data_IF_882965893242
#
_entry.id   IF_882965893242
#
_cell.length_a   1.000
_cell.length_b   1.000
_cell.length_c   1.000
_cell.angle_alpha   90.00
_cell.angle_beta   90.00
_cell.angle_gamma   90.00
#
_symmetry.space_group_name_H-M   'P 1'
#
loop_
_entity.id
_entity.type
_entity.pdbx_description
1 polymer ?
#
# COMPACT_ATOMS: atom_id res chain seq x y z
N UNK A 1 11.80 15.65 -28.35
CA UNK A 1 12.28 15.24 -27.40
C UNK A 1 12.45 15.30 -26.15
N UNK A 2 11.53 14.33 -25.45
CA UNK A 2 11.05 14.29 -24.25
C UNK A 2 11.83 14.39 -23.28
N UNK A 3 12.64 14.90 -22.45
CA UNK A 3 13.66 14.77 -21.69
C UNK A 3 13.06 13.76 -20.66
N UNK A 4 13.48 12.26 -20.50
CA UNK A 4 12.92 11.35 -19.22
C UNK A 4 13.37 11.64 -17.77
N UNK A 5 14.00 12.87 -17.88
CA UNK A 5 14.71 13.83 -16.49
C UNK A 5 13.90 14.96 -16.07
N UNK A 6 13.39 15.05 -15.19
CA UNK A 6 12.86 16.33 -14.36
C UNK A 6 13.90 17.72 -14.37
N UNK A 7 13.65 18.83 -14.25
CA UNK A 7 14.59 19.44 -13.91
C UNK A 7 13.68 20.63 -13.12
N UNK A 8 14.33 21.38 -12.12
CA UNK A 8 13.97 22.28 -11.39
C UNK A 8 13.07 23.09 -12.56
N UNK A 9 11.11 23.20 -11.70
CA UNK A 9 10.31 24.22 -12.73
C UNK A 9 9.43 23.03 -13.14
N UNK A 10 10.16 22.18 -13.79
CA UNK A 10 9.43 21.16 -14.12
C UNK A 10 7.94 20.99 -13.63
N UNK A 11 6.91 20.12 -14.07
CA UNK A 11 5.60 19.68 -13.03
C UNK A 11 5.96 18.67 -13.23
N UNK A 12 5.40 17.89 -11.92
CA UNK A 12 5.06 16.50 -12.17
C UNK A 12 3.50 16.31 -11.17
N UNK A 13 2.97 15.49 -12.10
CA UNK A 13 1.33 15.07 -11.96
C UNK A 13 0.97 14.24 -11.31
N UNK A 14 0.15 14.23 -10.22
CA UNK A 14 -0.31 13.24 -9.09
C UNK A 14 -1.41 12.50 -9.43
N UNK A 15 -1.70 11.50 -9.51
CA UNK A 15 -2.65 10.90 -9.48
C UNK A 15 -3.31 9.57 -8.66
N UNK A 16 -4.38 9.29 -7.67
CA UNK A 16 -5.07 8.60 -7.12
C UNK A 16 -4.56 9.34 -5.71
N UNK A 17 -4.08 10.14 -4.88
CA UNK A 17 -3.44 10.09 -3.93
C UNK A 17 -4.31 9.60 -2.92
N UNK A 18 -4.09 9.64 -1.95
CA UNK A 18 -4.22 8.89 -0.51
C UNK A 18 -3.90 9.92 0.57
N UNK A 19 -3.77 9.52 1.84
CA UNK A 19 -3.62 10.35 2.94
C UNK A 19 -2.35 11.02 2.90
N UNK A 20 -1.09 9.82 2.21
CA UNK A 20 0.11 9.94 1.99
C UNK A 20 0.78 11.06 1.76
N UNK A 21 -0.82 11.09 0.62
CA UNK A 21 -0.15 12.29 -1.01
C UNK A 21 0.69 13.49 -0.38
N UNK A 22 -0.43 14.08 0.56
CA UNK A 22 1.04 15.42 1.41
C UNK A 22 2.25 15.30 1.77
N UNK A 23 2.65 13.99 2.08
CA UNK A 23 4.24 14.06 2.03
C UNK A 23 4.81 13.94 0.38
N UNK A 24 4.20 13.27 0.11
CA UNK A 24 4.08 12.81 -1.18
C UNK A 24 4.45 14.57 -2.47
N UNK A 25 3.51 15.12 -2.01
CA UNK A 25 3.81 16.41 -2.75
C UNK A 25 4.76 17.07 -1.80
N UNK A 26 5.24 17.02 -0.39
CA UNK A 26 6.35 18.03 0.04
C UNK A 26 7.35 17.63 -0.80
N UNK A 27 8.14 16.74 -0.68
CA UNK A 27 9.28 15.62 -1.47
C UNK A 27 8.87 16.67 -3.11
N UNK A 28 8.33 16.20 -3.77
CA UNK A 28 8.39 16.66 -4.96
C UNK A 28 8.71 18.35 -4.89
N UNK A 29 8.11 19.19 -3.79
CA UNK A 29 8.51 20.57 -3.92
C UNK A 29 10.19 20.89 -2.92
N UNK A 30 10.39 19.89 -2.20
CA UNK A 30 11.78 19.45 -2.03
C UNK A 30 12.32 19.44 -3.31
N UNK A 31 12.25 18.29 -4.30
CA UNK A 31 13.43 18.14 -5.08
C UNK A 31 13.18 19.55 -6.04
N UNK A 32 12.10 21.18 -6.02
CA UNK A 32 12.13 21.91 -6.68
C UNK A 32 11.14 21.65 -8.18
N UNK A 33 10.38 20.73 -7.57
CA UNK A 33 9.34 20.21 -9.16
C UNK A 33 8.10 21.19 -8.56
N UNK A 34 7.47 22.15 -9.49
CA UNK A 34 6.18 21.95 -9.35
C UNK A 34 5.30 20.55 -9.33
N UNK A 35 4.31 20.44 -8.42
CA UNK A 35 3.34 19.82 -8.30
C UNK A 35 1.63 19.96 -8.84
N UNK A 36 1.15 19.26 -9.55
CA UNK A 36 -0.49 19.06 -10.08
C UNK A 36 -1.13 17.86 -9.55
N UNK A 37 -1.76 18.00 -8.76
CA UNK A 37 -2.82 16.66 -8.96
C UNK A 37 -4.46 16.54 -9.38
N UNK A 38 -4.95 15.33 -9.60
CA UNK A 38 -6.36 15.15 -10.69
C UNK A 38 -6.81 14.33 -9.47
N UNK A 39 -8.02 14.62 -8.91
CA UNK A 39 -8.71 14.38 -8.11
C UNK A 39 -10.04 13.91 -8.95
N UNK A 40 -10.83 12.69 -8.12
CA UNK A 40 -12.53 13.01 -8.53
C UNK A 40 -13.41 13.68 -7.53
N UNK A 41 -12.41 13.89 -6.53
CA UNK A 41 -13.73 14.40 -5.48
C UNK A 41 -12.40 15.61 -4.92
N UNK A 42 -13.04 16.82 -4.17
CA UNK A 42 -12.05 17.75 -3.54
C UNK A 42 -11.37 17.28 -1.97
N UNK A 43 -9.99 17.03 -2.17
CA UNK A 43 -9.25 16.89 -0.52
C UNK A 43 -8.86 18.02 0.01
N UNK A 44 -9.03 18.95 0.74
CA UNK A 44 -8.64 19.92 1.52
C UNK A 44 -7.34 19.98 1.59
N UNK A 45 -6.51 18.94 2.23
CA UNK A 45 -5.07 18.92 2.76
C UNK A 45 -4.41 18.94 1.08
N UNK A 46 -4.32 18.15 0.40
CA UNK A 46 -4.27 17.39 -0.71
C UNK A 46 -3.90 19.46 -1.58
N UNK A 47 -5.57 19.62 -1.98
CA UNK A 47 -5.56 20.48 -2.91
C UNK A 47 -4.22 22.09 -2.19
N UNK A 48 -4.73 21.96 -1.15
CA UNK A 48 -4.09 23.43 -0.17
C UNK A 48 -2.24 23.54 -0.68
N UNK A 49 -1.79 22.48 -1.14
CA UNK A 49 -0.15 21.97 -0.90
C UNK A 49 0.34 22.00 -2.73
N UNK A 50 -0.85 21.21 -3.40
CA UNK A 50 -0.28 21.45 -5.02
C UNK A 50 -0.64 23.00 -5.53
N UNK A 51 0.21 22.34 -6.56
CA UNK A 51 0.55 24.20 -7.02
C UNK A 51 -0.61 24.68 -8.19
N UNK A 52 -1.40 23.52 -8.50
CA UNK A 52 -2.99 23.31 -9.74
C UNK A 52 -3.51 21.88 -9.34
N UNK A 53 -4.89 21.71 -8.93
CA UNK A 53 -5.75 21.05 -9.06
C UNK A 53 -6.95 20.74 -9.70
N UNK A 54 -6.96 19.83 -10.57
CA UNK A 54 -7.78 19.49 -11.57
C UNK A 54 -9.02 18.47 -10.59
N UNK A 55 -10.49 19.00 -10.01
CA UNK A 55 -11.11 18.67 -10.12
C UNK A 55 -12.25 17.50 -11.04
N UNK A 56 -11.93 16.51 -11.25
CA UNK A 56 -12.93 15.82 -12.51
C UNK A 56 -12.95 14.03 -12.38
N UNK A 57 -14.21 13.59 -13.44
CA UNK A 57 -14.00 12.23 -12.81
C UNK A 57 -13.37 12.04 -14.15
N UNK A 58 -12.15 10.72 -13.95
CA UNK A 58 -11.43 10.20 -14.63
C UNK A 58 -12.38 9.77 -15.93
N UNK A 59 -13.42 9.84 -16.30
CA UNK A 59 -14.13 10.05 -17.65
C UNK A 59 -13.96 11.03 -18.43
N UNK A 60 -13.72 12.12 -17.97
CA UNK A 60 -13.67 13.77 -18.10
C UNK A 60 -12.45 13.52 -18.89
N UNK A 61 -12.41 13.40 -20.12
CA UNK A 61 -11.33 13.67 -21.36
C UNK A 61 -10.84 15.20 -21.51
N UNK A 62 -11.67 16.49 -21.33
CA UNK A 62 -11.38 17.54 -21.33
C UNK A 62 -10.60 17.85 -20.52
N UNK A 63 -10.70 17.40 -19.36
CA UNK A 63 -10.00 17.75 -17.87
C UNK A 63 -8.72 17.01 -18.04
N UNK A 64 -8.49 15.54 -18.20
CA UNK A 64 -7.30 14.71 -18.43
C UNK A 64 -6.85 15.41 -19.66
N UNK A 65 -7.13 15.91 -20.73
CA UNK A 65 -5.75 16.98 -21.59
C UNK A 65 -5.17 18.06 -20.55
N UNK A 66 -6.55 18.67 -20.09
CA UNK A 66 -5.55 19.73 -19.80
C UNK A 66 -4.68 19.62 -18.90
N UNK A 67 -4.71 18.22 -17.55
CA UNK A 67 -3.85 18.31 -16.42
C UNK A 67 -2.76 17.46 -17.35
N UNK A 68 -2.51 16.32 -18.36
CA UNK A 68 -1.60 15.73 -18.56
C UNK A 68 -0.97 16.93 -20.05
N UNK A 69 -1.24 18.37 -20.17
CA UNK A 69 -0.84 19.15 -20.86
C UNK A 69 -0.11 19.93 -20.05
N UNK A 70 -0.41 20.14 -18.91
CA UNK A 70 0.28 20.90 -17.91
C UNK A 70 0.95 20.42 -16.73
N UNK A 71 1.69 19.11 -16.90
CA UNK A 71 2.08 17.85 -16.59
C UNK A 71 3.77 17.48 -17.49
N UNK A 72 4.93 17.52 -16.95
CA UNK A 72 5.93 17.10 -18.33
C UNK A 72 6.22 15.57 -17.61
N UNK A 73 5.61 15.23 -16.31
CA UNK A 73 5.51 13.66 -15.74
C UNK A 73 4.08 13.67 -15.09
N UNK A 74 3.50 12.80 -15.04
CA UNK A 74 2.73 11.98 -14.67
C UNK A 74 2.36 10.53 -13.91
N UNK A 75 2.50 10.33 -12.20
CA UNK A 75 2.75 9.18 -11.69
C UNK A 75 1.45 8.85 -10.93
N UNK A 76 0.84 7.73 -11.01
CA UNK A 76 -0.10 7.22 -10.54
C UNK A 76 0.39 6.22 -8.97
N UNK A 77 -0.32 6.40 -8.26
CA UNK A 77 0.19 5.99 -6.79
C UNK A 77 -1.33 4.96 -6.22
N UNK A 78 -1.93 4.08 -6.74
CA UNK A 78 -2.98 3.38 -6.87
C UNK A 78 -2.87 2.62 -7.94
N UNK A 79 -3.39 1.02 -7.47
CA UNK A 79 -3.48 0.22 -8.71
C UNK A 79 -4.94 0.37 -9.07
N UNK A 80 -5.81 1.38 -8.97
CA UNK A 80 -7.34 1.20 -8.62
C UNK A 80 -7.57 2.34 -9.64
N UNK A 81 -6.82 2.92 -10.34
CA UNK A 81 -6.93 3.85 -11.71
C UNK A 81 -7.14 3.38 -12.58
N UNK A 82 -8.03 3.51 -13.38
CA UNK A 82 -8.36 2.78 -14.95
C UNK A 82 -6.76 2.75 -15.46
N UNK A 83 -6.28 1.63 -16.20
CA UNK A 83 -5.39 1.83 -16.61
C UNK A 83 -5.32 2.36 -18.16
N UNK A 84 -7.06 2.24 -18.59
CA UNK A 84 -7.60 2.75 -19.78
C UNK A 84 -7.47 5.02 -19.74
N UNK A 85 -7.49 5.42 -18.19
CA UNK A 85 -7.50 6.53 -18.02
C UNK A 85 -5.52 6.93 -18.10
N UNK A 86 -4.63 6.46 -17.69
CA UNK A 86 -3.23 6.37 -17.71
C UNK A 86 -2.63 6.58 -19.05
N UNK A 87 -3.65 5.43 -19.93
CA UNK A 87 -2.81 5.02 -21.11
C UNK A 87 -3.71 6.29 -21.91
N UNK A 88 -4.43 7.02 -22.15
CA UNK A 88 -4.78 8.44 -22.61
C UNK A 88 -4.11 9.41 -22.03
N UNK A 89 -3.55 9.91 -20.82
CA UNK A 89 -2.79 10.70 -20.54
C UNK A 89 -1.23 10.62 -21.29
N UNK A 90 -0.90 9.26 -21.17
CA UNK A 90 0.29 8.99 -21.95
C UNK A 90 0.36 9.78 -23.48
N UNK A 91 -0.31 10.22 -23.64
CA UNK A 91 -0.45 10.78 -25.04
C UNK A 91 -0.12 12.32 -25.45
N UNK A 92 -0.19 12.74 -23.88
CA UNK A 92 -0.04 14.63 -23.79
C UNK A 92 1.01 14.35 -22.67
N UNK A 93 1.92 13.47 -21.68
CA UNK A 93 2.93 13.46 -20.84
C UNK A 93 3.64 11.99 -20.75
N UNK A 94 4.74 12.17 -19.98
CA UNK A 94 5.40 11.25 -19.53
C UNK A 94 4.88 10.20 -18.11
N UNK A 95 4.94 9.17 -18.30
CA UNK A 95 4.33 7.91 -17.31
C UNK A 95 5.63 7.15 -16.77
N UNK A 96 6.22 7.45 -15.99
CA UNK A 96 7.16 7.06 -15.85
C UNK A 96 7.69 5.79 -14.80
N UNK A 97 6.35 5.39 -14.42
CA UNK A 97 6.18 3.91 -13.82
C UNK A 97 5.68 2.95 -15.00
N UNK A 98 5.49 3.11 -16.09
CA UNK A 98 4.82 2.34 -17.15
C UNK A 98 3.44 2.26 -17.35
N UNK A 99 2.78 1.71 -18.50
CA UNK A 99 1.62 1.35 -18.81
C UNK A 99 1.31 0.19 -18.43
N UNK A 100 1.90 -0.45 -18.78
CA UNK A 100 2.00 -2.50 -18.67
C UNK A 100 1.99 -3.02 -16.76
N UNK A 101 2.73 -2.36 -16.22
CA UNK A 101 2.75 -2.72 -14.92
C UNK A 101 1.69 -2.50 -14.24
N UNK A 102 0.74 -1.48 -14.58
CA UNK A 102 -0.91 -0.63 -14.25
C UNK A 102 -1.77 -2.10 -14.81
N UNK A 103 -1.67 -2.33 -15.76
CA UNK A 103 -2.39 -3.43 -16.33
C UNK A 103 -2.60 -4.48 -15.85
N UNK A 104 -1.18 -5.39 -15.61
CA UNK A 104 -0.98 -6.50 -14.35
C UNK A 104 -1.34 -6.25 -12.93
N UNK A 105 -1.27 -4.85 -12.13
CA UNK A 105 -1.67 -4.93 -10.74
C UNK A 105 -3.02 -4.75 -10.87
N UNK A 106 -4.04 -3.92 -11.57
CA UNK A 106 -5.60 -3.40 -11.52
C UNK A 106 -6.27 -4.77 -11.70
N UNK A 107 -6.04 -5.20 -12.62
CA UNK A 107 -6.30 -6.97 -12.71
C UNK A 107 -5.68 -8.37 -12.09
N UNK A 108 -6.68 -8.68 -11.15
CA UNK A 108 -5.74 -9.72 -9.79
C UNK A 108 -5.72 -11.09 -10.69
N UNK A 109 -6.10 -11.48 -11.89
CA UNK A 109 -6.60 -12.71 -12.32
C UNK A 109 -5.06 -12.20 -13.39
N UNK A 110 -4.43 -11.02 -13.78
CA UNK A 110 -3.15 -11.02 -14.48
C UNK A 110 -2.17 -10.98 -13.43
N UNK A 111 -2.63 -10.29 -12.52
CA UNK A 111 -1.46 -10.49 -11.46
C UNK A 111 -1.11 -12.04 -11.06
N UNK A 112 -2.29 -12.55 -10.79
CA UNK A 112 -1.76 -14.53 -11.05
C UNK A 112 -0.89 -14.92 -11.58
N UNK A 113 -1.62 -14.54 -12.92
CA UNK A 113 -0.96 -14.86 -14.10
C UNK A 113 0.72 -15.00 -14.16
N UNK A 114 0.91 -12.91 -13.94
CA UNK A 114 2.55 -12.97 -13.83
C UNK A 114 3.01 -13.57 -12.67
N UNK A 115 2.39 -13.80 -11.63
CA UNK A 115 3.27 -14.34 -10.30
C UNK A 115 3.57 -15.91 -10.73
N UNK A 116 2.47 -16.50 -11.28
CA UNK A 116 2.52 -17.64 -11.73
C UNK A 116 3.66 -17.81 -12.86
N UNK A 117 4.25 -17.20 -13.43
CA UNK A 117 5.03 -17.02 -14.58
C UNK A 117 6.76 -17.27 -13.74
N UNK A 118 6.44 -16.43 -12.98
CA UNK A 118 8.14 -15.79 -11.96
C UNK A 118 8.14 -17.04 -11.05
N UNK A 119 7.28 -18.37 -10.53
CA UNK A 119 6.89 -19.34 -9.61
C UNK A 119 6.80 -18.79 -8.25
N UNK A 120 5.99 -18.21 -8.39
CA UNK A 120 5.80 -17.25 -6.66
C UNK A 120 4.32 -17.82 -6.23
N UNK A 121 4.54 -18.52 -5.10
CA UNK A 121 3.36 -19.13 -4.55
C UNK A 121 2.57 -17.94 -4.01
N UNK A 122 1.69 -17.48 -4.18
CA UNK A 122 0.15 -17.29 -4.04
C UNK A 122 -1.11 -18.24 -3.49
N UNK A 123 -2.08 -17.54 -3.24
CA UNK A 123 -3.47 -18.54 -2.51
C UNK A 123 -3.50 -19.32 -3.62
N UNK A 124 -4.18 -20.51 -3.69
CA UNK A 124 -4.89 -21.19 -4.65
C UNK A 124 -6.56 -20.53 -4.93
N UNK A 125 -6.90 -20.36 -5.91
CA UNK A 125 -7.84 -19.43 -6.33
C UNK A 125 -8.25 -20.44 -8.14
N UNK A 126 -9.70 -19.41 -7.73
CA UNK A 126 -10.28 -19.82 -9.25
C UNK A 126 -11.65 -18.42 -9.32
N UNK A 127 -11.78 -18.75 -10.85
CA UNK A 127 -12.76 -17.49 -11.48
C UNK A 127 -13.76 -18.20 -11.27
N UNK A 128 -15.05 -17.02 -10.62
CA UNK A 128 -16.25 -17.20 -10.67
C UNK A 128 -16.94 -16.48 -11.74
N UNK A 129 -17.93 -16.20 -11.90
CA UNK A 129 -19.17 -15.61 -12.51
C UNK A 129 -20.72 -15.91 -11.99
N UNK A 130 -21.08 -16.35 -11.20
CA UNK A 130 -22.32 -16.77 -10.28
C UNK A 130 -21.91 -17.71 -9.58
N UNK A 131 -23.16 -17.73 -8.85
CA UNK A 131 -22.84 -18.65 -7.63
C UNK A 131 -22.73 -20.01 -7.52
N UNK A 132 -23.61 -20.44 -9.07
CA UNK A 132 -23.38 -22.09 -9.20
C UNK A 132 -21.43 -22.45 -9.94
N UNK A 133 -20.68 -21.39 -9.71
CA UNK A 133 -19.55 -21.12 -10.09
C UNK A 133 -18.93 -21.57 -8.44
N UNK A 134 -18.98 -20.83 -7.72
CA UNK A 134 -19.13 -20.75 -6.22
C UNK A 134 -19.17 -22.20 -5.63
N UNK A 135 -20.76 -23.03 -5.90
CA UNK A 135 -20.54 -23.87 -5.64
C UNK A 135 -19.85 -25.19 -6.31
N UNK A 136 -19.55 -24.99 -7.03
CA UNK A 136 -18.96 -26.01 -7.95
C UNK A 136 -17.35 -25.80 -7.64
N UNK A 137 -17.32 -24.96 -7.38
CA UNK A 137 -15.64 -24.73 -6.89
C UNK A 137 -14.88 -24.79 -5.77
N UNK A 138 -15.98 -24.66 -4.54
CA UNK A 138 -15.77 -24.45 -2.86
C UNK A 138 -15.13 -25.54 -2.44
N UNK A 139 -15.46 -26.68 -2.87
CA UNK A 139 -14.67 -28.03 -2.03
C UNK A 139 -13.64 -28.18 -2.97
N UNK A 140 -12.86 -27.62 -3.73
CA UNK A 140 -11.42 -27.21 -4.34
C UNK A 140 -10.46 -26.48 -3.34
N UNK A 141 -11.63 -25.22 -3.22
CA UNK A 141 -11.03 -24.19 -2.62
C UNK A 141 -10.66 -24.11 -1.37
N UNK A 142 -11.70 -24.68 -0.34
CA UNK A 142 -11.84 -24.86 0.95
C UNK A 142 -12.77 -23.89 1.29
N UNK A 143 -12.66 -24.34 3.18
CA UNK A 143 -13.08 -22.68 3.87
C UNK A 143 -12.36 -22.70 4.67
N UNK A 144 -12.42 -21.39 5.12
CA UNK A 144 -12.96 -20.15 4.67
C UNK A 144 -12.22 -20.17 3.10
N UNK A 145 -13.40 -18.98 2.66
CA UNK A 145 -13.06 -18.58 0.95
C UNK A 145 -13.16 -17.34 0.98
N UNK A 146 -12.36 -16.20 -0.09
CA UNK A 146 -12.25 -15.10 0.12
C UNK A 146 -12.81 -14.68 -1.83
N UNK A 147 -13.99 -13.99 -1.96
CA UNK A 147 -14.67 -13.80 -3.27
C UNK A 147 -13.97 -12.34 -3.22
N UNK A 148 -13.29 -11.80 -4.44
CA UNK A 148 -13.03 -10.78 -4.54
C UNK A 148 -13.11 -10.66 -6.05
N UNK A 149 -13.93 -8.99 -6.47
CA UNK A 149 -13.61 -8.42 -7.64
C UNK A 149 -12.46 -8.61 -8.38
N UNK A 150 -12.14 -8.97 -9.81
CA UNK A 150 -11.37 -9.06 -10.49
C UNK A 150 -10.52 -7.87 -10.94
N UNK A 151 -11.35 -6.85 -11.11
CA UNK A 151 -11.01 -5.53 -10.96
C UNK A 151 -10.50 -4.74 -9.95
N UNK A 152 -9.49 -4.44 -9.41
CA UNK A 152 -9.02 -3.04 -7.91
C UNK A 152 -9.65 -2.31 -7.95
N UNK A 153 -10.91 -1.56 -6.89
CA UNK A 153 -11.00 -0.32 -7.35
C UNK A 153 -12.60 -0.64 -7.36
N UNK A 154 -13.31 -1.73 -7.85
CA UNK A 154 -14.18 -1.65 -8.17
C UNK A 154 -15.67 -1.93 -7.22
N UNK A 155 -16.37 -2.02 -6.78
CA UNK A 155 -17.55 -2.30 -5.61
C UNK A 155 -16.70 -2.71 -4.33
N UNK A 156 -17.15 -3.25 -3.70
CA UNK A 156 -16.78 -3.96 -2.23
C UNK A 156 -15.26 -4.52 -2.54
N UNK A 157 -14.33 -4.61 -1.64
CA UNK A 157 -12.67 -5.06 -2.32
C UNK A 157 -13.45 -6.58 -1.81
N UNK A 158 -13.63 -7.21 -0.82
CA UNK A 158 -13.84 -8.70 -0.58
C UNK A 158 -15.30 -9.59 0.20
N UNK A 159 -15.61 -10.24 -0.45
CA UNK A 159 -16.39 -11.00 0.59
C UNK A 159 -15.95 -12.35 1.29
N UNK A 160 -15.90 -12.46 2.84
CA UNK A 160 -15.54 -13.93 3.34
C UNK A 160 -16.59 -14.61 3.10
N UNK A 161 -16.33 -16.13 3.04
CA UNK A 161 -17.08 -17.01 2.62
C UNK A 161 -16.70 -18.05 3.97
N UNK A 162 -17.08 -18.35 4.97
CA UNK A 162 -16.71 -19.32 6.29
C UNK A 162 -17.22 -20.50 6.31
N UNK A 163 -18.55 -20.61 5.33
CA UNK A 163 -19.46 -21.78 5.35
C UNK A 163 -19.93 -21.73 4.09
N UNK A 164 -21.10 -23.10 3.94
CA UNK A 164 -21.94 -22.66 2.73
C UNK A 164 -23.14 -22.26 2.73
N UNK A 165 -23.80 -21.73 3.81
CA UNK A 165 -24.51 -20.99 4.38
C UNK A 165 -23.96 -19.67 3.77
N UNK A 166 -23.21 -19.15 3.26
CA UNK A 166 -22.90 -17.25 3.42
C UNK A 166 -22.56 -17.23 1.47
N UNK A 167 -22.45 -18.38 0.63
CA UNK A 167 -22.53 -18.15 -0.57
C UNK A 167 -24.09 -17.75 -1.24
N UNK A 168 -24.87 -18.18 -0.37
CA UNK A 168 -26.33 -16.98 -0.92
C UNK A 168 -25.78 -15.33 -0.96
N UNK A 169 -24.99 -14.92 0.08
CA UNK A 169 -24.74 -13.62 0.77
C UNK A 169 -23.69 -13.00 -0.84
N UNK A 170 -23.42 -14.46 -1.33
CA UNK A 170 -22.48 -13.18 -2.63
C UNK A 170 -23.37 -13.47 -3.78
N UNK A 171 -24.81 -13.01 -3.84
CA UNK A 171 -25.54 -12.46 -4.86
C UNK A 171 -26.11 -11.15 -4.56
N UNK A 172 -25.78 -11.13 -3.36
CA UNK A 172 -25.87 -9.40 -3.28
C UNK A 172 -24.58 -8.58 -2.99
N UNK A 173 -23.06 -9.17 -2.85
CA UNK A 173 -22.25 -8.90 -3.40
C UNK A 173 -21.72 -8.97 -4.97
N UNK A 174 -22.21 -9.82 -5.51
CA UNK A 174 -21.62 -9.92 -7.21
C UNK A 174 -22.59 -8.90 -8.20
N UNK A 175 -21.99 -8.10 -8.16
CA UNK A 175 -22.80 -7.78 -9.96
C UNK A 175 -22.32 -8.32 -10.56
N UNK A 176 -22.84 -7.91 -12.42
CA UNK A 176 -21.97 -8.14 -13.20
C UNK A 176 -20.78 -8.43 -13.62
N UNK A 177 -20.06 -9.18 -13.70
CA UNK A 177 -18.35 -9.40 -13.93
C UNK A 177 -18.12 -11.00 -13.82
N UNK A 178 -16.88 -10.54 -13.69
CA UNK A 178 -16.23 -12.09 -13.08
C UNK A 178 -15.60 -11.57 -11.93
N UNK A 179 -15.12 -12.61 -11.08
CA UNK A 179 -14.40 -12.67 -9.19
C UNK A 179 -13.57 -13.85 -9.35
N UNK A 180 -12.76 -13.51 -7.88
CA UNK A 180 -11.77 -14.41 -7.99
C UNK A 180 -12.11 -15.03 -6.71
N UNK A 181 -12.26 -16.35 -6.99
CA UNK A 181 -12.55 -16.92 -5.50
C UNK A 181 -11.28 -17.26 -5.22
N UNK A 182 -10.53 -17.20 -3.93
CA UNK A 182 -9.59 -17.78 -3.35
C UNK A 182 -9.58 -18.64 -1.67
N UNK A 183 -8.70 -19.45 -1.62
CA UNK A 183 -8.67 -20.02 -0.59
C UNK A 183 -7.85 -18.81 0.68
N UNK A 184 -8.47 -19.08 1.87
CA UNK A 184 -8.25 -18.37 2.98
C UNK A 184 -6.49 -18.82 3.11
N UNK A 185 -5.58 -18.15 3.62
CA UNK A 185 -4.28 -18.45 3.90
C UNK A 185 -4.62 -17.98 5.61
N UNK A 186 -4.69 -19.17 6.39
CA UNK A 186 -4.44 -19.26 7.73
C UNK A 186 -2.90 -18.72 8.19
N UNK A 187 -2.69 -17.58 8.60
CA UNK A 187 -1.18 -17.00 8.86
C UNK A 187 -1.16 -16.65 9.77
N UNK A 188 0.18 -16.56 10.91
CA UNK A 188 0.88 -16.10 12.11
C UNK A 188 1.25 -14.33 11.70
N UNK A 189 1.80 -14.56 10.73
CA UNK A 189 2.21 -13.27 10.31
C UNK A 189 2.46 -12.42 8.78
N UNK A 190 2.06 -11.01 8.87
CA UNK A 190 2.35 -10.30 7.47
C UNK A 190 2.95 -9.58 7.68
N UNK A 191 3.93 -9.36 6.22
CA UNK A 191 5.08 -9.01 5.97
C UNK A 191 5.19 -8.05 4.81
N UNK A 192 6.11 -7.29 4.79
CA UNK A 192 5.50 -6.22 3.83
C UNK A 192 7.74 -6.31 3.47
N UNK A 193 7.91 -6.13 1.97
CA UNK A 193 8.95 -5.87 1.56
C UNK A 193 8.83 -4.91 0.54
N UNK A 194 9.43 -3.94 1.07
CA UNK A 194 9.22 -2.35 0.03
C UNK A 194 10.62 -2.07 -0.73
N UNK A 195 10.37 -1.85 -1.90
CA UNK A 195 11.56 -1.47 -2.59
C UNK A 195 11.32 -0.51 -4.27
N UNK A 196 12.61 0.28 -3.89
CA UNK A 196 12.53 1.28 -4.77
C UNK A 196 13.46 0.94 -6.24
N UNK A 197 12.63 0.85 -7.60
CA UNK A 197 13.21 -0.06 -8.70
C UNK A 197 13.38 1.28 -9.47
N UNK A 198 14.28 1.57 -10.21
CA UNK A 198 14.67 2.42 -10.83
C UNK A 198 15.71 1.87 -12.45
N UNK A 199 16.23 2.75 -12.91
CA UNK A 199 16.96 1.98 -14.32
C UNK A 199 18.31 0.83 -13.91
N UNK A 200 19.00 0.99 -12.64
CA UNK A 200 20.12 0.78 -12.27
C UNK A 200 19.66 -0.46 -11.57
N UNK A 201 18.78 -0.71 -10.84
CA UNK A 201 17.69 -2.02 -10.29
C UNK A 201 17.03 -1.72 -9.21
N UNK A 202 17.13 -2.84 -8.04
CA UNK A 202 16.13 -2.78 -7.51
C UNK A 202 16.88 -2.34 -5.75
N UNK A 203 15.80 -1.59 -5.13
CA UNK A 203 16.90 -1.16 -4.11
C UNK A 203 15.65 -1.61 -2.69
N UNK A 204 16.02 -2.48 -1.73
CA UNK A 204 15.08 -2.83 -1.33
C UNK A 204 15.84 -1.92 0.37
N UNK A 205 14.54 -1.62 0.97
CA UNK A 205 14.67 -1.66 2.25
C UNK A 205 13.84 -2.94 2.79
N UNK A 206 14.54 -2.54 4.27
CA UNK A 206 14.66 -3.70 5.42
C UNK A 206 12.78 -4.48 5.61
N UNK A 207 12.74 -5.81 5.98
CA UNK A 207 11.37 -6.29 5.94
C UNK A 207 11.11 -5.40 7.34
N UNK A 208 9.51 -5.45 6.72
CA UNK A 208 8.43 -4.85 7.69
C UNK A 208 7.59 -6.21 8.24
N UNK A 209 7.17 -5.95 9.48
CA UNK A 209 6.00 -6.78 9.91
C UNK A 209 4.70 -5.70 10.04
N UNK A 210 3.76 -5.90 9.11
CA UNK A 210 2.50 -5.82 9.89
C UNK A 210 1.52 -5.83 10.83
N UNK A 211 1.16 -5.05 11.74
CA UNK A 211 0.24 -5.92 12.78
C UNK A 211 -0.91 -5.24 12.26
N UNK A 212 -1.98 -6.04 13.16
CA UNK A 212 -3.31 -5.81 12.76
C UNK A 212 -4.20 -6.03 14.24
N UNK A 213 -4.96 -5.36 14.57
CA UNK A 213 -6.03 -4.93 15.23
C UNK A 213 -7.50 -5.86 15.20
N UNK A 214 -7.96 -5.80 16.13
CA UNK A 214 -9.50 -6.61 15.56
C UNK A 214 -10.40 -5.73 14.54
N UNK A 215 -10.80 -7.00 13.83
CA UNK A 215 -11.86 -6.62 12.39
C UNK A 215 -10.31 -6.08 11.03
N UNK A 216 -9.38 -6.89 11.46
CA UNK A 216 -8.17 -7.03 10.55
C UNK A 216 -7.59 -5.12 9.89
N UNK A 217 -7.87 -4.45 10.94
CA UNK A 217 -7.87 -3.18 10.74
C UNK A 217 -5.23 -2.92 11.05
N UNK A 218 -4.54 -2.69 10.23
CA UNK A 218 -3.48 -2.00 9.90
C UNK A 218 -3.87 -0.92 11.36
N UNK A 219 -2.76 -1.38 12.63
CA UNK A 219 -2.40 -1.05 13.42
C UNK A 219 -1.07 -0.51 13.56
N UNK A 220 -0.06 -1.42 13.74
CA UNK A 220 1.47 -1.17 13.65
C UNK A 220 2.22 -1.91 12.93
N UNK A 221 3.64 -1.45 12.09
CA UNK A 221 4.32 -1.42 11.14
C UNK A 221 5.84 -2.03 12.15
N UNK A 222 6.64 -2.75 12.06
CA UNK A 222 7.71 -2.59 13.22
C UNK A 222 8.92 -2.80 11.88
N UNK A 223 10.62 -2.42 12.22
CA UNK A 223 11.30 -2.76 11.15
C UNK A 223 12.80 -2.02 11.75
N UNK A 224 13.49 -3.28 11.41
CA UNK A 224 13.64 -4.41 11.13
C UNK A 224 13.23 -5.70 11.68
N UNK A 225 12.98 -6.58 11.36
CA UNK A 225 12.45 -7.69 11.89
C UNK A 225 13.03 -8.88 11.78
N UNK A 226 13.44 -9.99 12.70
CA UNK A 226 14.34 -10.88 12.44
C UNK A 226 13.36 -12.17 12.19
N UNK A 227 13.31 -13.06 11.13
CA UNK A 227 13.02 -14.02 10.41
C UNK A 227 13.67 -15.10 10.16
N UNK A 228 13.58 -16.40 9.69
CA UNK A 228 14.84 -17.39 9.44
C UNK A 228 15.80 -16.81 8.20
N UNK A 229 16.98 -17.18 7.78
CA UNK A 229 17.63 -16.08 7.00
C UNK A 229 17.24 -17.03 5.60
N UNK A 230 16.77 -17.98 5.46
CA UNK A 230 16.25 -18.91 4.09
C UNK A 230 14.97 -18.30 3.87
N UNK A 231 13.98 -17.72 4.64
CA UNK A 231 12.46 -17.18 4.76
C UNK A 231 13.12 -15.58 4.24
N UNK A 232 13.76 -14.99 4.87
CA UNK A 232 14.43 -13.90 4.09
C UNK A 232 14.87 -13.88 2.86
N UNK A 233 15.90 -14.82 2.86
CA UNK A 233 16.17 -14.83 0.96
C UNK A 233 14.85 -14.97 0.00
N UNK A 234 14.47 -15.73 0.29
CA UNK A 234 13.12 -16.50 -0.58
C UNK A 234 12.50 -14.61 -0.60
N UNK A 235 12.28 -14.50 0.23
CA UNK A 235 11.13 -12.82 0.43
C UNK A 235 11.72 -12.24 -0.59
N UNK A 236 13.77 -11.50 -0.70
CA UNK A 236 13.76 -10.92 -1.61
C UNK A 236 14.49 -11.37 -2.68
N UNK A 237 14.35 -12.85 -3.06
CA UNK A 237 14.32 -13.13 -4.35
C UNK A 237 12.82 -13.06 -5.16
N UNK A 238 11.82 -13.49 -4.63
CA UNK A 238 10.62 -12.96 -4.90
C UNK A 238 10.53 -11.75 -5.41
N UNK A 239 10.77 -10.77 -4.33
CA UNK A 239 10.55 -8.98 -4.85
C UNK A 239 11.64 -8.88 -5.77
N UNK A 240 13.25 -9.37 -5.79
CA UNK A 240 13.71 -8.84 -7.10
C UNK A 240 13.53 -9.43 -8.48
N UNK A 241 12.85 -10.74 -8.34
CA UNK A 241 12.02 -11.58 -9.49
C UNK A 241 11.06 -10.43 -9.97
N UNK A 242 10.03 -9.85 -9.01
CA UNK A 242 8.96 -8.85 -9.30
C UNK A 242 9.86 -7.42 -10.03
N UNK A 243 10.42 -7.26 -9.57
CA UNK A 243 11.03 -5.53 -9.86
C UNK A 243 11.73 -5.81 -11.39
N UNK A 244 12.46 -6.99 -11.54
CA UNK A 244 13.13 -7.37 -12.77
C UNK A 244 11.95 -7.00 -14.09
N UNK A 245 11.15 -8.46 -13.50
CA UNK A 245 10.08 -8.56 -15.07
C UNK A 245 8.86 -7.84 -14.84
N UNK A 246 8.38 -7.11 -13.85
CA UNK A 246 7.02 -6.23 -14.14
C UNK A 246 7.30 -4.78 -14.81
N UNK A 247 8.73 -4.57 -14.93
CA UNK A 247 8.81 -3.34 -15.73
C UNK A 247 8.54 -2.13 -15.13
N UNK A 248 8.02 -1.96 -13.88
CA UNK A 248 7.43 -0.78 -13.07
C UNK A 248 8.65 0.03 -12.63
N UNK A 249 8.64 0.79 -12.74
CA UNK A 249 9.67 2.21 -11.73
C UNK A 249 8.73 2.82 -10.62
N UNK A 250 9.29 2.99 -9.86
CA UNK A 250 9.14 3.80 -8.55
C UNK A 250 8.82 2.76 -7.92
N UNK A 251 8.41 3.51 -6.61
CA UNK A 251 8.46 2.43 -5.15
C UNK A 251 7.01 1.34 -5.33
N UNK A 252 7.52 0.34 -4.77
CA UNK A 252 6.17 -1.17 -4.85
C UNK A 252 6.66 -1.79 -3.53
N UNK A 253 5.75 -2.12 -2.81
CA UNK A 253 5.43 -2.96 -1.36
C UNK A 253 5.27 -4.15 -2.24
N UNK A 254 5.60 -5.35 -2.07
CA UNK A 254 5.39 -6.98 -1.87
C UNK A 254 4.93 -7.35 -0.31
N UNK A 255 3.96 -7.85 -0.21
CA UNK A 255 3.30 -8.35 0.72
C UNK A 255 2.96 -9.82 1.15
N UNK A 256 3.45 -10.22 2.07
CA UNK A 256 3.61 -11.84 2.11
C UNK A 256 2.69 -12.32 3.23
N UNK A 257 2.09 -13.28 3.52
CA UNK A 257 1.18 -14.31 4.48
C UNK A 257 2.99 -15.11 4.81
N UNK A 258 2.30 -15.28 6.21
CA UNK A 258 3.65 -16.62 7.08
C UNK A 258 2.87 -17.35 7.50
N UNK A 259 2.57 -18.97 7.10
CA UNK A 259 1.69 -19.46 8.11
C UNK A 259 2.30 -19.80 8.73
N UNK A 260 2.15 -20.48 10.07
CA UNK A 260 2.39 -21.42 11.10
C UNK A 260 3.60 -22.39 10.95
N UNK A 261 3.57 -22.68 10.45
CA UNK A 261 4.46 -23.86 9.44
C UNK A 261 5.66 -23.41 8.85
N UNK A 262 5.59 -22.25 8.70
CA UNK A 262 6.77 -21.51 7.54
C UNK A 262 6.55 -21.44 6.55
N UNK A 263 5.20 -21.84 5.87
CA UNK A 263 5.33 -21.40 4.74
C UNK A 263 4.91 -20.23 3.89
N UNK A 264 5.42 -19.30 3.35
CA UNK A 264 5.61 -18.03 2.35
C UNK A 264 4.27 -18.43 1.27
N UNK A 265 3.26 -17.29 1.18
CA UNK A 265 2.82 -16.74 0.47
C UNK A 265 2.44 -15.41 -0.25
N UNK A 266 3.02 -15.26 -1.54
CA UNK A 266 2.19 -13.91 -2.28
C UNK A 266 0.82 -13.37 -1.47
N UNK A 267 0.55 -12.05 -0.92
CA UNK A 267 -0.44 -11.52 -0.55
C UNK A 267 -1.06 -10.69 -1.77
N UNK A 268 -0.39 -9.84 -2.13
CA UNK A 268 -0.73 -8.62 -2.82
C UNK A 268 0.61 -7.86 -3.33
N UNK A 269 0.34 -6.89 -4.50
CA UNK A 269 1.33 -5.96 -5.25
C UNK A 269 0.80 -4.50 -4.69
N UNK A 270 1.78 -3.35 -4.13
CA UNK A 270 1.05 -2.35 -4.02
C UNK A 270 2.33 -0.95 -4.65
N UNK A 271 1.71 -1.02 -5.85
CA UNK A 271 1.97 0.37 -6.82
C UNK A 271 2.16 1.65 -5.69
N UNK A 272 3.10 2.70 -5.80
CA UNK A 272 3.26 3.82 -5.50
C UNK A 272 3.36 3.89 -3.95
N UNK A 273 3.45 4.77 -3.21
CA UNK A 273 3.81 4.91 -1.36
C UNK A 273 2.61 4.25 -0.94
N UNK A 274 3.01 3.58 -0.14
CA UNK A 274 2.43 2.85 0.62
C UNK A 274 2.43 3.50 2.13
N UNK A 275 1.03 3.08 2.98
CA UNK A 275 1.17 2.65 4.04
C UNK A 275 1.81 1.74 5.01
N UNK A 276 2.68 0.49 4.61
CA UNK A 276 3.47 -0.50 4.86
C UNK A 276 5.00 0.22 4.90
N UNK A 277 5.21 1.42 4.02
CA UNK A 277 6.83 1.60 4.37
C UNK A 277 6.57 3.18 4.90
N UNK A 278 5.57 3.45 5.70
CA UNK A 278 5.68 4.76 5.90
C UNK A 278 6.65 4.36 7.37
N UNK A 279 6.18 3.83 7.99
CA UNK A 279 7.90 3.27 8.70
C UNK A 279 8.87 3.64 8.41
N UNK A 280 9.56 4.08 7.14
CA UNK A 280 10.96 4.46 6.94
C UNK A 280 10.81 5.59 6.31
N UNK A 281 9.88 6.66 6.68
CA UNK A 281 9.76 8.05 6.53
C UNK A 281 10.72 8.41 7.33
N UNK A 282 10.80 8.11 8.53
CA UNK A 282 11.73 8.44 9.80
C UNK A 282 12.52 7.61 10.59
N UNK A 283 12.59 6.10 9.77
CA UNK A 283 13.68 5.04 10.34
C UNK A 283 15.07 5.02 9.23
N UNK A 284 15.01 5.45 8.23
CA UNK A 284 15.74 5.45 7.00
C UNK A 284 16.50 6.60 7.00
N UNK A 285 17.68 6.70 6.06
CA UNK A 285 18.33 7.83 5.58
C UNK A 285 17.58 8.41 4.13
N UNK A 286 16.42 7.46 3.86
CA UNK A 286 15.46 8.01 2.64
C UNK A 286 14.16 7.31 2.66
N UNK A 287 13.08 8.59 2.55
CA UNK A 287 11.93 8.08 2.31
C UNK A 287 11.47 7.46 1.51
N UNK A 288 10.82 6.57 1.38
CA UNK A 288 9.82 6.45 0.16
C UNK A 288 9.18 7.40 -0.88
N UNK A 289 8.54 8.61 -0.28
CA UNK A 289 8.39 9.66 -1.18
C UNK A 289 9.91 10.30 -1.70
N UNK A 290 10.57 10.66 -1.18
CA UNK A 290 11.83 11.12 -2.02
C UNK A 290 12.17 10.11 -3.04
N UNK A 291 12.24 8.64 -2.42
CA UNK A 291 12.82 7.61 -4.07
C UNK A 291 11.56 8.01 -4.79
N UNK A 292 10.66 7.65 -4.51
CA UNK A 292 9.43 7.71 -5.83
C UNK A 292 9.46 8.83 -6.78
N UNK A 293 9.84 10.76 -6.11
CA UNK A 293 9.71 11.34 -6.93
C UNK A 293 11.18 11.91 -7.27
N UNK A 294 12.24 10.97 -7.04
CA UNK A 294 13.71 11.19 -7.81
C UNK A 294 13.68 9.88 -8.83
N UNK A 295 12.78 8.84 -8.74
CA UNK A 295 12.52 7.85 -9.44
C UNK A 295 11.92 8.43 -11.33
N UNK A 296 10.96 9.34 -10.22
CA UNK A 296 9.92 9.19 -11.75
C UNK A 296 10.41 10.70 -11.96
N UNK A 297 11.28 11.71 -11.43
CA UNK A 297 11.90 12.29 -12.09
C UNK A 297 13.31 12.07 -13.38
N UNK A 298 13.02 10.53 -13.64
CA UNK A 298 14.72 10.34 -14.05
C UNK A 298 15.75 9.76 -13.56
N UNK A 299 15.95 9.69 -12.32
CA UNK A 299 17.06 9.75 -11.32
C UNK A 299 17.52 9.13 -10.47
N UNK A 300 18.54 8.48 -10.59
CA UNK A 300 18.78 7.34 -9.68
C UNK A 300 17.76 6.96 -8.74
N UNK A 301 17.59 6.08 -7.66
CA UNK A 301 17.33 6.19 -6.40
C UNK A 301 18.37 6.22 -5.59
N UNK A 302 18.52 6.55 -4.11
CA UNK A 302 19.46 6.84 -2.86
C UNK A 302 19.77 5.37 -2.78
N UNK A 303 20.59 5.26 -1.98
CA UNK A 303 21.09 3.87 -1.51
C UNK A 303 20.29 4.42 -0.06
N UNK A 304 19.86 2.83 0.21
CA UNK A 304 19.11 2.80 1.41
C UNK A 304 20.25 2.10 3.02
N UNK A 305 21.04 3.18 3.56
CA UNK A 305 21.73 2.62 3.95
C UNK A 305 21.92 2.75 6.08
N UNK A 306 21.21 3.45 5.55
CA UNK A 306 21.41 3.65 7.80
C UNK A 306 19.54 3.05 7.72
N UNK A 307 18.90 2.21 8.53
CA UNK A 307 17.61 1.85 9.20
C UNK A 307 17.96 2.04 10.93
N UNK A 308 16.71 2.82 11.34
CA UNK A 308 17.00 2.58 12.56
C UNK A 308 15.82 1.55 12.73
N UNK A 309 15.99 0.89 14.45
CA UNK A 309 14.75 -0.13 14.33
C UNK A 309 13.75 1.28 14.78
N UNK A 310 12.73 0.83 14.65
CA UNK A 310 11.23 1.77 14.69
C UNK A 310 9.77 0.64 14.84
N UNK A 311 8.75 1.19 15.40
CA UNK A 311 7.64 0.95 15.09
C UNK A 311 6.91 2.16 14.55
N UNK A 312 6.10 1.87 13.56
CA UNK A 312 5.17 2.85 13.22
C UNK A 312 3.89 2.46 13.79
N UNK A 313 3.16 3.80 13.81
CA UNK A 313 1.68 3.26 14.77
C UNK A 313 0.68 3.98 13.56
N UNK A 314 -0.79 3.89 13.69
CA UNK A 314 -1.34 4.10 13.43
C UNK A 314 -3.21 4.70 14.32
N UNK A 315 -2.75 6.06 14.54
CA UNK A 315 -3.89 6.72 15.47
C UNK A 315 -5.13 6.85 15.10
N UNK A 316 -6.22 6.32 15.31
CA UNK A 316 -7.50 6.70 15.07
C UNK A 316 -8.28 7.28 16.15
N UNK A 317 -9.52 7.58 16.19
CA UNK A 317 -10.53 8.45 16.85
C UNK A 317 -10.43 7.86 18.58
N UNK A 318 -10.47 7.36 18.15
CA UNK A 318 -10.56 6.54 20.35
C UNK A 318 -8.82 7.18 20.99
N UNK A 319 -7.90 6.57 20.04
CA UNK A 319 -6.85 7.07 20.84
C UNK A 319 -6.42 8.53 20.73
N UNK A 320 -7.00 9.33 19.79
CA UNK A 320 -6.68 11.15 19.24
C UNK A 320 -6.46 11.93 20.76
N UNK A 321 -6.87 11.71 21.58
CA UNK A 321 -6.86 12.51 23.37
C UNK A 321 -6.13 11.58 23.84
N UNK A 322 -5.29 10.55 23.98
CA UNK A 322 -3.89 9.75 24.21
C UNK A 322 -2.60 10.04 23.61
N UNK A 323 -2.61 10.57 22.43
CA UNK A 323 -1.53 10.80 21.46
C UNK A 323 -1.39 12.18 21.78
N UNK A 324 -2.33 12.95 21.53
CA UNK A 324 -2.13 14.48 21.61
C UNK A 324 -1.22 14.40 23.50
N UNK A 325 -1.75 13.70 24.25
CA UNK A 325 -0.77 13.96 25.49
C UNK A 325 0.43 13.38 25.21
N UNK A 326 0.70 12.19 24.73
CA UNK A 326 1.89 11.09 24.17
C UNK A 326 3.24 12.18 23.66
N UNK A 327 2.17 13.27 22.32
CA UNK A 327 3.00 14.10 21.90
C UNK A 327 3.25 15.07 22.33
N UNK A 328 3.21 15.68 23.62
CA UNK A 328 3.55 16.58 24.86
C UNK A 328 4.89 16.31 25.75
N UNK A 329 4.68 14.57 26.19
CA UNK A 329 5.83 13.82 27.10
C UNK A 329 7.20 13.08 26.15
N UNK A 330 6.47 13.13 24.95
CA UNK A 330 7.31 11.46 23.62
C UNK A 330 8.46 12.66 22.96
N UNK A 331 9.73 13.01 23.58
CA UNK A 331 10.69 13.99 22.53
C UNK A 331 11.24 13.00 21.01
N UNK A 332 11.64 11.79 21.57
CA UNK A 332 12.10 10.84 20.62
C UNK A 332 11.09 10.68 20.08
N UNK A 333 9.68 10.54 19.72
CA UNK A 333 8.45 9.94 19.28
C UNK A 333 8.26 11.22 17.80
N UNK A 334 7.57 10.92 16.78
CA UNK A 334 7.48 11.68 15.62
C UNK A 334 5.75 11.36 16.01
N UNK A 335 4.77 12.54 15.80
CA UNK A 335 3.78 12.20 15.62
C UNK A 335 3.12 13.54 14.25
N UNK A 336 2.55 12.99 13.31
CA UNK A 336 1.55 13.62 12.49
C UNK A 336 -0.20 13.19 12.36
N UNK A 337 -0.41 14.37 12.87
CA UNK A 337 -2.13 14.49 13.24
C UNK A 337 -2.67 14.82 11.68
N UNK A 338 -4.28 14.24 11.45
CA UNK A 338 -4.83 14.51 10.88
C UNK A 338 -6.09 14.73 10.37
N UNK A 339 -6.37 15.46 9.64
CA UNK A 339 -8.00 15.74 9.37
C UNK A 339 -8.44 14.36 8.87
N UNK A 340 -9.73 13.85 9.34
CA UNK A 340 -10.04 12.68 8.71
C UNK A 340 -11.15 12.58 7.22
N UNK A 341 -10.43 12.14 6.45
CA UNK A 341 -11.62 11.56 5.11
C UNK A 341 -12.77 11.13 5.88
N UNK A 342 -13.78 11.61 5.79
CA UNK A 342 -15.20 11.12 5.73
C UNK A 342 -15.28 10.13 5.58
N UNK A 343 -15.25 10.53 4.20
CA UNK A 343 -15.63 8.51 3.26
C UNK A 343 -14.78 7.77 3.16
N UNK A 344 -13.73 7.61 3.92
CA UNK A 344 -12.63 6.13 4.02
C UNK A 344 -13.57 5.58 5.55
N UNK A 345 -13.47 4.33 5.25
CA UNK A 345 -14.33 3.06 6.35
C UNK A 345 -13.14 3.64 6.95
N UNK A 346 -12.04 3.70 7.44
CA UNK A 346 -11.05 3.08 8.74
C UNK A 346 -9.99 4.70 8.79
N UNK A 347 -11.24 5.95 9.51
CA UNK A 347 -10.84 7.15 9.90
C UNK A 347 -9.16 6.73 10.62
N UNK A 348 -8.52 7.39 9.83
CA UNK A 348 -6.54 7.73 10.15
C UNK A 348 -6.94 9.26 10.62
N UNK A 349 -6.93 9.25 12.37
CA UNK A 349 -6.43 10.98 12.90
C UNK A 349 -4.80 11.43 13.40
N UNK A 350 -3.90 10.07 13.24
CA UNK A 350 -2.48 10.19 13.42
C UNK A 350 -1.78 8.85 12.96
N UNK A 351 -0.48 9.56 12.57
CA UNK A 351 0.77 8.40 12.52
C UNK A 351 1.69 8.78 13.28
N UNK A 352 2.44 8.36 14.14
CA UNK A 352 3.36 8.11 15.09
C UNK A 352 4.29 7.41 14.52
N UNK A 353 5.95 7.50 14.75
CA UNK A 353 6.90 6.80 14.89
C UNK A 353 7.86 6.97 16.17
N UNK A 354 8.10 5.87 16.82
CA UNK A 354 9.17 5.42 17.53
C UNK A 354 9.90 4.74 17.18
N UNK A 355 11.48 5.70 17.35
CA UNK A 355 12.54 5.57 16.45
C UNK A 355 13.58 5.60 17.57
N UNK A 356 14.65 4.71 17.06
CA UNK A 356 16.08 5.17 18.20
C UNK A 356 16.83 4.31 17.71
N UNK A 357 18.54 5.15 17.76
CA UNK A 357 19.58 4.48 17.10
C UNK A 357 20.22 3.63 17.92
N UNK A 358 20.16 3.96 19.22
CA UNK A 358 20.95 2.34 20.10
C UNK A 358 19.85 1.54 21.13
N UNK A 359 19.05 1.21 20.56
CA UNK A 359 17.86 0.21 21.21
C UNK A 359 17.32 -0.41 19.89
N UNK A 360 16.63 -1.45 20.82
CA UNK A 360 16.16 -2.90 20.03
C UNK A 360 14.08 -2.40 19.35
N UNK A 361 14.01 -3.13 18.16
CA UNK A 361 12.59 -2.98 18.41
C UNK A 361 11.60 -3.24 19.17
N UNK A 362 12.12 -4.68 20.27
CA UNK A 362 11.69 -4.95 21.55
C UNK A 362 11.67 -3.66 22.43
N UNK A 363 12.69 -3.30 22.48
CA UNK A 363 12.76 -2.02 24.02
C UNK A 363 11.77 -0.84 23.35
N UNK A 364 11.56 -0.45 21.66
CA UNK A 364 10.61 0.40 21.33
C UNK A 364 9.49 0.29 22.11
N UNK A 365 8.94 -1.60 21.55
CA UNK A 365 7.70 -1.48 21.44
C UNK A 365 7.06 -2.07 23.29
N UNK A 366 7.93 -2.21 24.76
CA UNK A 366 8.26 -2.02 25.25
C UNK A 366 7.07 -1.02 25.87
N UNK A 367 8.41 0.31 25.09
CA UNK A 367 7.82 2.01 25.19
C UNK A 367 6.22 2.35 25.16
N UNK A 368 6.26 1.54 24.02
CA UNK A 368 4.61 1.61 22.96
C UNK A 368 3.33 1.20 24.28
N UNK A 369 3.80 0.17 24.87
CA UNK A 369 3.05 -0.91 25.14
C UNK A 369 2.85 -0.08 26.71
N UNK A 370 3.89 0.70 27.96
CA UNK A 370 3.78 1.33 28.60
C UNK A 370 2.82 2.53 28.56
N UNK A 371 2.71 2.93 27.02
CA UNK A 371 1.57 4.44 26.96
C UNK A 371 -0.10 3.60 26.97
N UNK A 372 -0.41 2.48 27.45
CA UNK A 372 -1.63 1.88 26.60
C UNK A 372 -2.32 2.06 26.20
N UNK A 373 -1.95 2.72 24.73
CA UNK A 373 -2.88 3.52 23.99
C UNK A 373 -2.96 2.22 22.91
N UNK A 374 -2.84 1.31 22.26
CA UNK A 374 -3.15 0.46 21.86
C UNK A 374 -2.92 -0.74 22.04
N UNK A 375 -3.75 -0.82 23.22
CA UNK A 375 -3.75 -2.13 24.12
C UNK A 375 -5.22 -2.43 23.45
N UNK A 376 -5.07 -4.28 22.99
CA UNK A 376 -6.22 -4.96 22.35
C UNK A 376 -6.35 -5.00 23.33
N UNK A 377 -7.67 -4.91 23.49
CA UNK A 377 -8.99 -5.30 24.78
C UNK A 377 -9.15 -7.10 24.73
N UNK A 378 -8.31 -7.74 24.59
CA UNK A 378 -8.06 -9.19 24.58
C UNK A 378 -7.51 -9.88 25.81
N UNK A 379 -8.20 -8.81 27.41
CA UNK A 379 -7.75 -9.42 28.60
C UNK A 379 -8.98 -8.86 29.57
N UNK A 380 -10.69 -9.16 28.75
CA UNK A 380 -11.35 -8.91 29.53
C UNK A 380 -12.10 -10.57 30.11
N UNK A 381 -11.48 -10.98 31.19
CA UNK A 381 -11.67 -12.46 31.76
C UNK A 381 -13.35 -12.34 31.76
N UNK A 382 -13.83 -13.71 30.86
CA UNK A 382 -15.10 -14.11 30.98
C UNK A 382 -14.99 -15.69 31.84
N UNK A 383 -15.35 -14.81 33.59
CA UNK A 383 -15.10 -15.71 34.42
C UNK A 383 -16.34 -15.87 34.58
N UNK A 384 -16.99 -17.46 33.88
CA UNK A 384 -18.83 -17.56 33.64
C UNK A 384 -19.08 -17.69 35.54
N UNK A 385 -19.43 -16.90 35.77
CA UNK A 385 -20.20 -16.76 37.57
C UNK A 385 -21.40 -17.19 36.95
N UNK A 386 -22.13 -18.39 37.45
CA UNK A 386 -23.52 -18.73 37.76
C UNK A 386 -24.44 -18.84 36.37
#
# INVERSE_FOLDING_TARGET
MSTDVLYHGNTLGIMGIDRNGKKLIMAAKEAGLNVGVYLDHAEPENTKLADFTVIGNYRDKEKLTEFGENCDAVIYETASIDSIVIKYLSKYTNIPQGLDPLEIMQDRLMERAFLDQINVNVAPYVTVIGLDDIYQSIDSIGYPAVLKPIQRGVGEDSLMITKESDIARASDFMKAGTYLLESWIDHTAEYAMTMAIDNEGNHLYPLSELQYAEGHRLQAIKSPVIVPDDMLEEMKRIANSIGNQLGYKGIISVNFYVTSTGNLYLKDLEPGVSTSANIFTESANVSQYEQQVRISAGRPAHFIEEVQPAIFMIGRQEQLSALERQALIRDNWKFSFFEPNQSERDQVYAYVWATGKDTTVEEIQNQVDDTEVWVNSEHEDTNPTE
#
